data_IF_981749206200
#
_entry.id   IF_981749206200
#
_cell.length_a   1.000
_cell.length_b   1.000
_cell.length_c   1.000
_cell.angle_alpha   90.00
_cell.angle_beta   90.00
_cell.angle_gamma   90.00
#
_symmetry.space_group_name_H-M   'P 1'
#
loop_
_entity.id
_entity.type
_entity.pdbx_description
1 polymer ?
#
# COMPACT_ATOMS: atom_id res chain seq x y z
N UNK A 1 -23.92 -12.95 -5.98
CA UNK A 1 -22.21 -12.04 -5.02
C UNK A 1 -22.20 -13.23 -4.12
N UNK A 2 -20.42 -13.31 -3.97
CA UNK A 2 -19.95 -14.38 -3.07
C UNK A 2 -20.68 -13.99 -1.88
N UNK A 3 -20.75 -14.77 -1.10
CA UNK A 3 -21.24 -14.47 0.43
C UNK A 3 -19.47 -13.80 1.35
N UNK A 4 -20.45 -13.55 2.28
CA UNK A 4 -19.25 -12.80 3.18
C UNK A 4 -18.85 -13.77 4.29
N UNK A 5 -17.89 -14.18 4.33
CA UNK A 5 -17.49 -15.54 5.77
C UNK A 5 -16.17 -15.43 6.41
N UNK A 6 -16.24 -15.69 7.50
CA UNK A 6 -14.71 -15.62 8.72
C UNK A 6 -15.12 -17.24 8.53
N UNK A 7 -13.72 -17.62 9.72
CA UNK A 7 -13.92 -18.71 10.24
C UNK A 7 -14.85 -18.78 11.94
N UNK A 8 -14.94 -19.98 11.59
CA UNK A 8 -16.39 -20.43 13.13
C UNK A 8 -15.54 -21.55 13.83
N UNK A 9 -14.38 -20.85 14.80
CA UNK A 9 -13.85 -21.90 15.52
C UNK A 9 -14.42 -22.69 16.67
N UNK A 10 -14.17 -24.12 16.70
CA UNK A 10 -14.49 -24.89 17.84
C UNK A 10 -13.96 -25.43 19.05
N UNK A 11 -14.20 -26.10 19.82
CA UNK A 11 -12.85 -26.77 20.72
C UNK A 11 -12.49 -28.03 19.62
N UNK A 12 -11.07 -28.30 20.06
CA UNK A 12 -10.63 -28.88 19.22
C UNK A 12 -10.37 -29.21 17.70
N UNK A 13 -10.81 -28.19 17.38
CA UNK A 13 -10.39 -27.91 15.61
C UNK A 13 -8.97 -27.51 15.59
N UNK A 14 -8.29 -28.37 14.52
CA UNK A 14 -7.01 -28.50 13.90
C UNK A 14 -7.36 -27.13 13.14
N UNK A 15 -6.35 -25.94 13.10
CA UNK A 15 -5.88 -24.76 12.34
C UNK A 15 -5.14 -24.90 10.73
N UNK A 16 -5.22 -24.76 9.85
CA UNK A 16 -4.62 -24.73 8.78
C UNK A 16 -4.34 -23.52 8.25
N UNK A 17 -3.00 -22.98 7.05
CA UNK A 17 -2.88 -22.05 7.00
C UNK A 17 -3.99 -21.22 6.16
N UNK A 18 -4.70 -21.65 5.64
CA UNK A 18 -5.58 -21.13 4.92
C UNK A 18 -7.14 -20.92 6.00
N UNK A 19 -7.02 -21.04 7.26
CA UNK A 19 -8.13 -20.78 8.07
C UNK A 19 -7.51 -19.34 8.62
N UNK A 20 -5.96 -18.98 8.81
CA UNK A 20 -5.62 -18.09 9.28
C UNK A 20 -5.52 -16.87 7.63
N UNK A 21 -5.21 -17.17 7.00
CA UNK A 21 -5.24 -16.62 5.88
C UNK A 21 -6.61 -15.94 5.45
N UNK A 22 -7.98 -17.07 5.63
CA UNK A 22 -9.53 -16.80 5.58
C UNK A 22 -9.96 -15.42 6.72
N UNK A 23 -9.29 -15.41 7.93
CA UNK A 23 -9.67 -14.74 9.31
C UNK A 23 -8.68 -13.32 9.14
N UNK A 24 -7.29 -13.51 8.39
CA UNK A 24 -7.00 -12.16 8.27
C UNK A 24 -7.31 -10.89 6.82
N UNK A 25 -8.16 -12.03 5.80
CA UNK A 25 -8.46 -11.73 4.63
C UNK A 25 -9.64 -11.06 5.31
N UNK A 26 -10.43 -11.59 5.83
CA UNK A 26 -12.15 -11.24 6.56
C UNK A 26 -12.22 -9.60 7.33
N UNK A 27 -10.92 -9.57 8.18
CA UNK A 27 -10.75 -8.40 8.83
C UNK A 27 -10.05 -6.98 8.32
N UNK A 28 -9.24 -7.53 6.97
CA UNK A 28 -8.78 -6.34 6.09
C UNK A 28 -9.63 -5.89 5.32
N UNK A 29 -10.54 -6.96 4.52
CA UNK A 29 -11.65 -6.32 4.08
C UNK A 29 -12.88 -5.21 4.44
N UNK A 30 -13.04 -6.11 5.81
CA UNK A 30 -13.96 -5.11 6.90
C UNK A 30 -13.46 -3.53 6.92
N UNK A 31 -12.25 -3.66 6.85
CA UNK A 31 -11.20 -2.44 7.35
C UNK A 31 -11.68 -1.89 6.04
N UNK A 32 -11.15 -2.27 4.40
CA UNK A 32 -11.32 -1.68 3.32
C UNK A 32 -12.84 -1.20 3.40
N UNK A 33 -13.80 -1.60 3.50
CA UNK A 33 -15.24 -1.32 3.35
C UNK A 33 -15.18 -0.34 4.23
N UNK A 34 -15.42 -0.28 5.49
CA UNK A 34 -15.44 0.58 6.84
C UNK A 34 -14.75 1.91 6.33
N UNK A 35 -13.30 2.16 5.78
CA UNK A 35 -12.95 3.16 5.09
C UNK A 35 -13.64 3.60 3.64
N UNK A 36 -13.65 3.53 2.89
CA UNK A 36 -14.64 3.41 1.96
C UNK A 36 -16.31 4.07 2.27
N UNK A 37 -16.85 3.27 2.89
CA UNK A 37 -17.98 3.43 2.98
C UNK A 37 -18.33 4.86 3.95
N UNK A 38 -17.39 5.09 5.00
CA UNK A 38 -17.75 6.13 6.05
C UNK A 38 -16.43 7.26 5.38
N UNK A 39 -15.14 6.89 5.23
CA UNK A 39 -14.09 8.17 5.22
C UNK A 39 -14.04 8.15 3.92
N UNK A 40 -14.44 7.63 2.63
CA UNK A 40 -14.32 7.92 0.97
C UNK A 40 -12.78 7.46 0.82
N UNK A 41 -12.18 8.06 -0.37
CA UNK A 41 -10.83 8.02 -0.57
C UNK A 41 -9.66 9.54 -0.37
N UNK A 42 -8.91 8.89 -0.68
CA UNK A 42 -8.06 10.53 -0.45
C UNK A 42 -7.06 10.33 0.50
N UNK A 43 -6.13 11.55 0.60
CA UNK A 43 -5.20 11.91 1.51
C UNK A 43 -5.84 12.53 2.58
N UNK A 44 -5.46 11.74 4.21
CA UNK A 44 -6.22 12.03 5.11
C UNK A 44 -5.18 13.55 6.19
N UNK A 45 -6.23 14.24 5.95
CA UNK A 45 -5.94 15.47 6.72
C UNK A 45 -4.48 16.36 5.87
N UNK A 46 -3.40 16.38 7.03
CA UNK A 46 -2.53 17.40 6.50
C UNK A 46 -0.76 16.55 6.60
N UNK A 47 -0.97 15.21 5.98
CA UNK A 47 -0.17 14.71 6.01
C UNK A 47 0.23 14.00 4.31
N UNK A 48 1.43 13.27 4.10
CA UNK A 48 2.12 13.01 2.95
C UNK A 48 2.54 14.43 2.07
N UNK A 49 2.41 14.91 2.92
CA UNK A 49 2.78 16.47 1.75
C UNK A 49 4.11 16.38 0.85
N UNK A 50 4.04 16.63 -0.21
CA UNK A 50 5.48 16.96 -1.11
C UNK A 50 6.16 18.35 -1.20
N UNK A 51 7.51 17.83 -1.20
CA UNK A 51 8.51 19.10 -0.79
C UNK A 51 9.37 18.91 -1.64
N UNK A 52 9.94 20.00 -3.13
CA UNK A 52 11.10 19.87 -3.47
C UNK A 52 12.40 20.34 -2.32
N UNK A 53 13.10 19.34 -2.30
CA UNK A 53 14.15 19.77 -1.70
C UNK A 53 14.95 20.37 -2.25
N UNK A 54 15.42 19.91 -3.80
CA UNK A 54 16.42 21.01 -4.36
C UNK A 54 15.99 20.90 -5.77
N UNK A 55 15.80 21.92 -6.60
CA UNK A 55 15.36 22.05 -7.45
C UNK A 55 16.68 21.63 -8.87
N UNK A 56 17.65 21.92 -8.35
CA UNK A 56 18.79 21.45 -9.60
C UNK A 56 18.79 20.09 -9.43
N UNK A 57 18.48 19.02 -8.18
CA UNK A 57 18.83 17.78 -8.46
C UNK A 57 17.47 17.24 -8.35
N UNK A 58 16.34 17.93 -8.53
CA UNK A 58 15.32 16.90 -8.70
C UNK A 58 14.49 16.01 -7.44
N UNK A 59 15.26 16.61 -6.20
CA UNK A 59 14.71 15.33 -4.97
C UNK A 59 13.58 15.97 -4.27
N UNK A 60 12.66 15.00 -4.67
CA UNK A 60 11.72 15.30 -3.91
C UNK A 60 11.21 14.61 -2.70
N UNK A 61 11.04 15.40 -1.40
CA UNK A 61 10.46 15.16 -0.44
C UNK A 61 8.90 14.79 -0.11
N UNK A 62 9.14 13.77 1.25
CA UNK A 62 7.26 12.85 1.23
C UNK A 62 7.19 13.03 2.65
N UNK A 63 6.50 14.19 3.43
CA UNK A 63 6.09 13.89 5.49
C UNK A 63 5.30 12.93 5.26
N UNK A 64 5.30 12.30 6.78
CA UNK A 64 4.62 10.79 6.78
C UNK A 64 2.91 11.83 6.59
N UNK A 65 2.60 10.76 6.86
CA UNK A 65 0.97 10.87 6.76
C UNK A 65 0.31 9.28 6.09
N UNK A 66 -1.39 9.40 5.96
CA UNK A 66 -1.98 8.26 5.31
C UNK A 66 -2.66 9.09 4.22
N UNK A 67 -3.08 8.33 3.56
CA UNK A 67 -3.93 7.89 2.24
C UNK A 67 -4.93 6.75 2.38
N UNK A 68 -6.06 6.82 2.03
CA UNK A 68 -6.90 6.01 1.29
C UNK A 68 -7.13 5.94 -0.03
N UNK A 69 -6.65 4.53 -0.79
CA UNK A 69 -7.05 4.73 -1.99
C UNK A 69 -8.01 3.76 -2.09
N UNK A 70 -8.81 4.22 -3.34
CA UNK A 70 -10.41 3.75 -3.81
C UNK A 70 -10.74 2.24 -3.50
N UNK A 71 -9.63 1.19 -3.35
CA UNK A 71 -10.19 0.08 -2.40
C UNK A 71 -10.19 -0.06 -1.56
N UNK A 72 -9.99 1.14 -0.59
CA UNK A 72 -10.26 1.11 0.77
C UNK A 72 -8.76 0.81 1.85
N UNK A 73 -7.75 0.61 0.55
CA UNK A 73 -6.70 0.19 1.50
C UNK A 73 -6.09 1.58 2.03
N UNK A 74 -5.22 1.39 3.23
CA UNK A 74 -4.37 2.11 3.95
C UNK A 74 -2.85 2.65 3.44
N UNK A 75 -2.46 3.72 2.81
CA UNK A 75 -1.41 4.01 2.06
C UNK A 75 -0.66 4.78 3.50
N UNK A 76 0.29 4.50 4.17
CA UNK A 76 0.78 4.64 5.73
C UNK A 76 2.28 4.69 5.62
N UNK A 77 2.99 6.44 5.43
CA UNK A 77 3.92 6.15 5.50
C UNK A 77 4.44 7.15 7.22
N UNK A 78 4.85 6.26 7.28
CA UNK A 78 5.63 6.72 9.25
C UNK A 78 6.41 7.43 8.89
N UNK A 79 7.10 7.43 8.45
CA UNK A 79 8.95 8.49 8.58
C UNK A 79 9.05 9.10 6.99
N UNK A 80 9.79 10.33 7.39
CA UNK A 80 9.88 11.32 5.97
C UNK A 80 10.76 10.58 4.84
N UNK A 81 10.36 10.31 4.27
CA UNK A 81 10.82 10.16 2.52
C UNK A 81 11.55 11.27 1.87
N UNK A 82 12.77 10.69 1.43
CA UNK A 82 13.87 12.04 1.09
C UNK A 82 14.24 11.86 -0.47
N UNK A 83 14.83 10.21 -0.66
CA UNK A 83 15.59 9.62 -1.71
C UNK A 83 14.72 9.29 -3.04
N UNK A 84 13.34 10.34 -3.05
CA UNK A 84 12.19 10.22 -4.37
C UNK A 84 13.13 11.06 -5.36
N UNK A 85 13.81 10.58 -6.27
CA UNK A 85 15.05 11.42 -7.41
C UNK A 85 13.88 11.14 -9.04
N UNK A 86 13.90 12.53 -9.62
CA UNK A 86 13.79 12.60 -10.81
C UNK A 86 14.48 12.09 -11.59
N UNK A 87 14.16 11.03 -12.33
CA UNK A 87 15.30 10.22 -13.66
C UNK A 87 14.87 10.86 -15.12
N UNK A 88 13.57 11.75 -15.28
CA UNK A 88 13.55 12.22 -16.42
C UNK A 88 13.69 13.97 -16.90
N UNK A 89 14.55 14.36 -16.25
CA UNK A 89 15.57 15.80 -16.10
C UNK A 89 14.23 16.77 -16.35
N UNK A 90 15.20 17.87 -16.25
CA UNK A 90 14.26 19.06 -15.41
C UNK A 90 13.49 19.86 -16.22
N UNK A 91 12.50 19.67 -17.30
CA UNK A 91 11.54 20.45 -17.59
C UNK A 91 10.33 19.56 -18.17
N UNK A 92 9.84 18.59 -17.00
CA UNK A 92 8.36 18.05 -17.54
C UNK A 92 7.77 18.10 -15.84
N UNK A 93 6.51 18.26 -16.00
CA UNK A 93 4.94 18.21 -15.11
C UNK A 93 5.77 16.52 -14.99
N UNK A 94 5.79 16.22 -13.27
CA UNK A 94 5.65 14.84 -13.44
C UNK A 94 4.28 14.94 -11.92
N UNK A 95 4.01 13.77 -12.08
CA UNK A 95 3.34 13.12 -10.92
C UNK A 95 3.80 12.44 -9.98
N UNK A 96 3.45 12.50 -8.77
CA UNK A 96 4.19 11.40 -8.26
C UNK A 96 2.75 10.62 -7.48
N UNK A 97 2.71 9.10 -7.89
CA UNK A 97 2.15 8.33 -7.58
C UNK A 97 2.39 7.62 -6.03
N UNK A 98 1.88 7.88 -5.31
CA UNK A 98 1.59 6.79 -3.69
C UNK A 98 0.37 5.98 -3.91
N UNK A 99 1.45 4.53 -4.06
CA UNK A 99 -0.01 3.43 -4.14
C UNK A 99 0.46 2.43 -2.54
N UNK A 100 -0.18 1.64 -2.24
CA UNK A 100 -0.33 0.49 -1.27
C UNK A 100 0.33 -0.47 -2.10
N UNK A 101 1.40 -1.10 -1.37
CA UNK A 101 2.43 -2.28 -1.50
C UNK A 101 2.10 -2.89 -0.36
N UNK A 102 1.99 -4.64 -1.08
CA UNK A 102 2.62 -5.68 0.29
C UNK A 102 3.26 -6.65 -0.42
N UNK A 103 4.32 -6.33 0.29
CA UNK A 103 5.59 -7.15 0.08
C UNK A 103 6.21 -7.71 0.72
N UNK A 104 7.09 -8.97 0.27
CA UNK A 104 7.96 -9.59 1.24
C UNK A 104 9.02 -9.03 1.02
N UNK A 105 10.37 -9.34 2.50
CA UNK A 105 11.63 -8.59 2.43
C UNK A 105 12.57 -10.24 3.07
N UNK A 106 13.59 -9.96 2.59
CA UNK A 106 14.61 -10.62 2.40
C UNK A 106 15.15 -11.12 4.32
N UNK A 107 14.57 -10.13 5.15
CA UNK A 107 14.86 -10.56 6.79
C UNK A 107 13.84 -11.53 6.99
N UNK A 108 12.38 -11.34 6.35
CA UNK A 108 11.49 -12.24 6.57
C UNK A 108 11.46 -13.75 6.02
N UNK A 109 12.53 -13.61 5.39
CA UNK A 109 12.46 -14.90 4.40
C UNK A 109 12.60 -16.20 5.95
N UNK A 110 11.68 -17.41 5.49
CA UNK A 110 11.59 -18.57 6.16
C UNK A 110 13.35 -19.10 5.58
N UNK A 111 13.91 -19.82 6.89
CA UNK A 111 15.31 -20.77 6.54
C UNK A 111 14.76 -22.26 7.08
N UNK A 112 13.79 -22.62 7.88
CA UNK A 112 14.12 -23.92 8.25
C UNK A 112 14.18 -24.94 7.05
N UNK A 113 13.83 -26.16 8.07
CA UNK A 113 14.03 -27.53 6.79
C UNK A 113 12.71 -27.44 6.09
N UNK A 114 12.31 -28.56 4.87
CA UNK A 114 11.22 -28.84 4.41
C UNK A 114 10.45 -27.63 3.96
N UNK A 115 10.51 -26.28 3.80
CA UNK A 115 10.08 -25.74 2.99
C UNK A 115 10.77 -24.90 2.63
N UNK A 116 10.63 -24.39 1.24
CA UNK A 116 11.22 -23.14 0.60
C UNK A 116 10.25 -22.17 0.13
N UNK A 117 11.36 -21.22 0.00
CA UNK A 117 11.10 -19.87 -0.40
C UNK A 117 9.59 -19.22 0.03
N UNK A 118 9.23 -19.57 1.44
CA UNK A 118 8.14 -18.91 2.28
C UNK A 118 9.15 -17.77 3.05
N UNK A 119 7.79 -16.84 3.59
CA UNK A 119 8.23 -15.53 4.17
C UNK A 119 7.08 -15.79 5.56
N UNK A 120 7.89 -15.43 6.49
CA UNK A 120 6.84 -15.31 7.91
C UNK A 120 6.48 -13.71 7.70
N UNK A 121 6.52 -12.65 7.00
CA UNK A 121 5.27 -11.79 7.10
C UNK A 121 5.36 -11.40 5.53
N UNK A 122 4.36 -10.54 5.87
CA UNK A 122 3.55 -9.55 4.74
C UNK A 122 4.06 -7.64 5.35
N UNK A 123 4.96 -7.27 4.76
CA UNK A 123 5.49 -5.66 5.11
C UNK A 123 4.41 -4.79 4.08
N UNK A 124 3.45 -4.04 4.53
CA UNK A 124 2.87 -2.92 3.72
C UNK A 124 3.51 -2.07 4.16
N UNK A 125 4.28 -1.38 2.60
CA UNK A 125 4.48 -0.15 2.54
C UNK A 125 3.98 0.67 1.44
N UNK A 126 4.06 1.88 1.59
CA UNK A 126 3.69 2.82 0.43
C UNK A 126 4.98 2.50 -0.81
N UNK A 127 4.71 2.48 -1.82
CA UNK A 127 5.55 2.51 -3.20
C UNK A 127 5.53 3.93 -3.87
N UNK A 128 6.79 4.18 -4.25
CA UNK A 128 6.68 5.78 -5.09
C UNK A 128 7.01 5.83 -6.20
N UNK A 129 5.97 6.15 -6.92
CA UNK A 129 6.13 6.15 -8.61
C UNK A 129 6.13 7.45 -9.30
N UNK A 130 7.27 7.88 -9.92
CA UNK A 130 7.08 9.28 -10.79
C UNK A 130 6.66 8.62 -12.20
N UNK A 131 5.59 9.53 -12.49
CA UNK A 131 5.04 9.42 -13.90
C UNK A 131 5.28 10.66 -14.73
N UNK A 132 5.32 10.95 -15.88
CA UNK A 132 5.50 11.55 -16.92
C UNK A 132 3.81 12.14 -17.08
N UNK A 133 4.08 13.54 -17.47
CA UNK A 133 2.37 13.94 -18.00
C UNK A 133 2.06 13.74 -19.44
N UNK A 134 1.75 12.23 -20.17
CA UNK A 134 1.36 11.99 -21.24
C UNK A 134 -0.11 12.54 -21.34
N UNK A 135 -0.34 13.29 -22.39
CA UNK A 135 -1.82 13.54 -22.69
C UNK A 135 -2.72 12.35 -23.12
N UNK A 136 -2.90 11.76 -21.63
CA UNK A 136 -4.55 10.90 -22.26
C UNK A 136 -4.77 10.31 -21.13
N UNK A 137 -4.80 11.06 -19.78
CA UNK A 137 -6.03 10.76 -19.06
C UNK A 137 -7.13 11.15 -18.98
N UNK A 138 -7.85 10.79 -20.33
CA UNK A 138 -9.23 10.73 -20.14
C UNK A 138 -10.21 9.84 -20.70
N UNK A 139 -10.74 9.47 -19.74
CA UNK A 139 -11.83 8.22 -19.90
C UNK A 139 -11.35 6.54 -19.58
N UNK A 140 -10.77 6.46 -18.14
CA UNK A 140 -11.28 5.04 -17.86
C UNK A 140 -11.77 4.83 -16.02
N UNK A 141 -12.32 4.60 -15.26
CA UNK A 141 -13.91 4.22 -14.98
C UNK A 141 -14.40 5.04 -14.65
N UNK A 142 -15.56 5.39 -14.27
CA UNK A 142 -16.89 5.34 -13.25
C UNK A 142 -16.74 3.89 -12.68
#
# INVERSE_FOLDING_TARGET
>A
MPDIKRPNYFTLQFLEEADFNAEQSYHRDVRHRHNLALHGWGVVGNGLRVTLTSETTGVVTVTPGVAIDREGREIILVDQRTDITDRFGSQRTLYLVIRYNAVTLEPDRYRGTGVSDQYTRFTERPEFVLRLINQKMDQASC
#
